data_IF_133823452018
#
_entry.id   IF_133823452018
#
_cell.length_a   1.000
_cell.length_b   1.000
_cell.length_c   1.000
_cell.angle_alpha   90.00
_cell.angle_beta   90.00
_cell.angle_gamma   90.00
#
_symmetry.space_group_name_H-M   'P 1'
#
loop_
_entity.id
_entity.type
_entity.pdbx_description
1 polymer ?
#
# COMPACT_ATOMS: atom_id res chain seq x y z
N UNK A 1 10.61 35.62 41.43
CA UNK A 1 11.21 34.62 40.61
C UNK A 1 9.74 33.76 39.97
N UNK A 2 9.58 33.39 38.58
CA UNK A 2 8.89 33.28 38.06
C UNK A 2 9.74 32.02 37.10
N UNK A 3 9.57 30.44 37.92
CA UNK A 3 9.61 29.44 37.42
C UNK A 3 8.92 29.26 35.78
N UNK A 4 9.75 29.25 35.03
CA UNK A 4 9.24 28.50 33.65
C UNK A 4 8.87 27.12 33.80
N UNK A 5 7.97 26.79 33.77
CA UNK A 5 7.67 25.29 33.18
C UNK A 5 7.87 25.02 31.95
N UNK A 6 8.72 23.98 31.61
CA UNK A 6 9.21 23.34 30.65
C UNK A 6 8.01 22.32 29.98
N UNK A 7 7.21 23.27 29.46
CA UNK A 7 6.25 22.11 28.84
C UNK A 7 7.08 21.45 27.59
N UNK A 8 6.87 20.26 28.16
CA UNK A 8 7.26 18.87 27.32
C UNK A 8 6.59 18.97 26.05
N UNK A 9 6.64 19.20 25.11
CA UNK A 9 6.38 19.02 23.49
C UNK A 9 5.94 17.36 23.41
N UNK A 10 4.47 17.08 22.93
CA UNK A 10 3.84 15.93 23.18
C UNK A 10 5.07 15.24 22.19
N UNK A 11 5.31 14.62 22.37
CA UNK A 11 5.98 13.02 21.45
C UNK A 11 5.10 12.46 20.22
N UNK A 12 4.97 13.02 19.32
CA UNK A 12 4.10 12.92 18.01
C UNK A 12 4.41 11.42 17.72
N UNK A 13 3.53 10.51 18.71
CA UNK A 13 3.55 9.17 18.36
C UNK A 13 3.71 9.09 16.47
N UNK A 14 4.52 8.50 16.06
CA UNK A 14 4.89 7.99 15.00
C UNK A 14 3.95 6.83 14.35
N UNK A 15 2.94 6.84 13.99
CA UNK A 15 2.06 5.85 13.71
C UNK A 15 2.49 5.32 12.22
N UNK A 16 3.20 4.58 12.24
CA UNK A 16 3.86 3.80 11.18
C UNK A 16 2.39 3.27 10.80
N UNK A 17 2.43 3.06 9.44
CA UNK A 17 1.44 2.84 8.34
C UNK A 17 1.40 0.84 8.87
N UNK A 18 -0.01 0.71 9.00
CA UNK A 18 -0.14 -0.60 9.32
C UNK A 18 0.14 -1.09 8.45
N UNK A 19 0.87 -2.21 8.34
CA UNK A 19 1.71 -2.65 7.15
C UNK A 19 0.49 -4.05 6.79
N UNK A 20 0.05 -4.06 6.28
CA UNK A 20 -1.48 -5.06 5.79
C UNK A 20 -0.26 -6.36 5.36
N UNK A 21 -0.48 -8.02 6.26
CA UNK A 21 0.13 -8.97 5.97
C UNK A 21 0.32 -8.65 3.90
N UNK A 22 1.30 -9.14 3.71
CA UNK A 22 1.39 -9.40 2.25
C UNK A 22 2.40 -10.07 1.82
N UNK A 23 2.02 -11.17 0.98
CA UNK A 23 2.65 -12.75 0.55
C UNK A 23 3.17 -11.89 -0.93
N UNK A 24 4.21 -12.63 -1.39
CA UNK A 24 4.80 -12.26 -2.82
C UNK A 24 4.69 -13.75 -3.35
N UNK A 25 4.69 -13.89 -4.47
CA UNK A 25 4.90 -14.64 -5.53
C UNK A 25 5.70 -14.61 -6.63
N UNK A 26 6.91 -14.80 -6.94
CA UNK A 26 7.78 -14.82 -8.28
C UNK A 26 7.26 -15.80 -9.40
N UNK A 27 7.22 -15.54 -10.57
CA UNK A 27 7.23 -16.17 -11.76
C UNK A 27 8.08 -15.44 -12.64
N UNK A 28 9.09 -16.36 -12.93
CA UNK A 28 10.24 -15.79 -14.00
C UNK A 28 10.76 -14.48 -13.38
N UNK A 29 10.24 -13.47 -14.62
CA UNK A 29 10.53 -12.15 -14.12
C UNK A 29 9.54 -11.37 -13.38
N UNK A 30 8.42 -11.79 -13.09
CA UNK A 30 6.82 -11.43 -12.69
C UNK A 30 7.32 -11.54 -11.16
N UNK A 31 6.33 -10.69 -10.83
CA UNK A 31 5.79 -10.71 -9.48
C UNK A 31 4.31 -10.17 -9.03
N UNK A 32 3.90 -11.39 -7.97
CA UNK A 32 2.59 -10.88 -7.74
C UNK A 32 2.62 -10.90 -6.33
N UNK A 33 2.62 -9.90 -5.49
CA UNK A 33 2.23 -9.27 -4.18
C UNK A 33 0.83 -9.02 -3.77
N UNK A 34 0.29 -9.89 -3.01
CA UNK A 34 -1.28 -9.85 -2.61
C UNK A 34 -1.46 -9.98 -0.82
N UNK A 35 -2.06 -9.28 -0.47
CA UNK A 35 -2.91 -9.01 0.79
C UNK A 35 -4.56 -9.47 0.70
N UNK A 36 -4.79 -9.13 2.08
CA UNK A 36 -6.57 -9.17 2.50
C UNK A 36 -6.52 -8.98 3.53
N UNK A 37 -7.08 -7.37 3.97
CA UNK A 37 -7.97 -7.25 5.50
C UNK A 37 -8.93 -6.15 5.97
N UNK A 38 -8.90 -5.78 6.84
CA UNK A 38 -10.17 -4.93 6.98
C UNK A 38 -9.95 -3.60 6.71
N UNK A 39 -10.34 -2.70 5.95
CA UNK A 39 -10.25 -1.51 5.38
C UNK A 39 -10.41 -0.72 6.27
N UNK A 40 -11.24 -1.07 6.93
CA UNK A 40 -12.21 0.46 8.00
C UNK A 40 -13.22 0.03 8.57
N UNK A 41 -13.47 0.23 10.13
CA UNK A 41 -14.09 -0.04 10.94
C UNK A 41 -14.56 1.36 11.75
N UNK A 42 -15.75 1.79 11.22
CA UNK A 42 -16.38 3.09 11.34
C UNK A 42 -17.37 3.26 12.35
N UNK A 43 -17.77 1.73 13.07
CA UNK A 43 -18.75 2.06 13.67
C UNK A 43 -19.04 1.81 15.13
N UNK A 44 -17.30 1.19 14.98
CA UNK A 44 -17.01 1.36 16.46
C UNK A 44 -16.38 2.25 17.17
N UNK A 45 -15.91 3.09 15.90
CA UNK A 45 -15.24 4.65 16.64
C UNK A 45 -15.97 5.83 16.51
N UNK A 46 -17.44 5.42 15.51
CA UNK A 46 -18.80 6.87 15.45
C UNK A 46 -17.84 7.54 14.15
N UNK A 47 -17.24 6.96 13.52
CA UNK A 47 -16.64 7.72 12.31
C UNK A 47 -17.52 7.99 10.95
N UNK A 48 -17.29 8.96 10.03
CA UNK A 48 -17.89 9.31 9.17
C UNK A 48 -18.51 8.68 8.04
N UNK A 49 -17.80 7.42 7.95
CA UNK A 49 -18.50 5.92 7.23
C UNK A 49 -19.50 5.68 7.57
N UNK A 50 -19.63 5.70 8.82
CA UNK A 50 -21.21 4.98 9.41
C UNK A 50 -22.12 6.43 9.84
N UNK A 51 -21.78 7.19 10.81
CA UNK A 51 -22.23 8.57 11.03
C UNK A 51 -22.41 9.65 10.30
N UNK A 52 -21.86 10.08 8.91
CA UNK A 52 -22.37 10.98 8.53
C UNK A 52 -23.14 10.87 6.73
N UNK A 53 -22.89 11.66 6.55
CA UNK A 53 -23.86 11.94 5.10
C UNK A 53 -23.08 12.72 3.59
N UNK A 54 -23.43 12.71 2.94
CA UNK A 54 -22.76 13.13 1.77
C UNK A 54 -21.27 12.44 1.15
N UNK A 55 -20.48 13.38 0.47
CA UNK A 55 -19.24 12.48 0.03
C UNK A 55 -18.22 12.53 0.98
N UNK A 56 -17.72 10.93 1.37
CA UNK A 56 -17.17 10.79 2.01
C UNK A 56 -16.00 9.72 1.42
N UNK A 57 -14.68 9.63 2.15
CA UNK A 57 -13.95 8.75 1.43
C UNK A 57 -13.12 8.28 2.49
N UNK A 58 -12.72 7.19 2.84
CA UNK A 58 -11.03 6.40 3.47
C UNK A 58 -10.31 5.98 2.53
N UNK A 59 -8.48 6.30 2.80
CA UNK A 59 -7.86 6.19 2.24
C UNK A 59 -6.56 5.30 2.65
N UNK A 60 -6.29 4.97 2.08
CA UNK A 60 -4.79 3.92 2.96
C UNK A 60 -4.10 3.42 1.88
N UNK A 61 -2.68 4.40 2.11
CA UNK A 61 -1.56 4.01 1.33
C UNK A 61 -0.78 2.69 1.59
N UNK A 62 -0.86 1.90 0.58
CA UNK A 62 0.22 0.67 0.34
C UNK A 62 1.36 0.65 -0.05
N UNK A 63 2.24 0.01 0.81
CA UNK A 63 4.02 0.10 0.39
C UNK A 63 4.01 -1.15 0.02
N UNK A 64 4.44 -1.51 -1.19
CA UNK A 64 5.13 -2.80 -1.59
C UNK A 64 6.01 -3.57 -0.43
N UNK A 65 6.28 -4.62 -0.10
CA UNK A 65 7.23 -5.44 0.07
C UNK A 65 8.51 -5.83 -0.45
N UNK A 66 7.93 -5.36 -2.04
CA UNK A 66 9.27 -5.95 -2.66
C UNK A 66 8.99 -4.55 -4.08
N UNK A 67 9.92 -3.50 -4.04
CA UNK A 67 9.84 -2.79 -5.52
C UNK A 67 9.48 -3.34 -6.91
N UNK A 68 8.65 -2.76 -7.48
CA UNK A 68 8.55 -3.35 -9.00
C UNK A 68 9.34 -2.49 -9.93
N UNK A 69 10.23 -2.81 -11.13
CA UNK A 69 10.69 -2.38 -12.09
C UNK A 69 9.64 -0.99 -12.44
N UNK A 70 8.41 -0.95 -12.83
CA UNK A 70 7.31 0.11 -12.84
C UNK A 70 6.46 0.04 -12.12
N UNK A 71 5.47 0.37 -12.40
CA UNK A 71 4.21 0.78 -11.53
C UNK A 71 3.51 -0.63 -12.26
N UNK A 72 3.31 -1.05 -10.81
CA UNK A 72 2.20 -2.50 -11.52
C UNK A 72 0.82 -2.88 -11.97
N UNK A 73 0.09 -3.63 -12.31
CA UNK A 73 -1.09 -3.99 -12.64
C UNK A 73 -1.81 -4.26 -11.06
N UNK A 74 -2.78 -3.21 -10.84
CA UNK A 74 -3.84 -3.31 -9.23
C UNK A 74 -4.97 -3.66 -9.39
N UNK A 75 -5.91 -5.52 -8.68
CA UNK A 75 -6.60 -5.55 -8.84
C UNK A 75 -7.25 -5.69 -7.04
N UNK A 76 -8.38 -5.16 -7.41
CA UNK A 76 -9.12 -4.83 -5.60
C UNK A 76 -10.13 -5.63 -6.11
N UNK A 77 -10.63 -6.14 -4.79
CA UNK A 77 -11.96 -6.90 -4.59
C UNK A 77 -12.76 -6.44 -3.35
N UNK A 78 -14.16 -6.65 -2.50
CA UNK A 78 -14.57 -6.76 -1.46
C UNK A 78 -15.08 -7.76 -1.49
N UNK A 79 -13.84 -8.29 0.38
CA UNK A 79 -14.36 -9.44 1.00
C UNK A 79 -15.20 -9.48 2.17
N UNK A 80 -15.73 -8.04 2.26
CA UNK A 80 -17.00 -8.14 3.37
C UNK A 80 -17.63 -6.60 3.44
N UNK A 81 -18.51 -6.12 3.58
CA UNK A 81 -18.99 -4.91 3.51
C UNK A 81 -20.38 -5.54 4.90
N UNK A 82 -20.11 -4.24 5.90
CA UNK A 82 -21.14 -4.35 6.63
C UNK A 82 -21.98 -3.06 6.60
N UNK A 83 -23.11 -3.10 5.97
CA UNK A 83 -24.27 -1.32 6.01
C UNK A 83 -25.59 -1.70 6.27
N UNK A 84 -26.08 -0.29 6.43
CA UNK A 84 -27.04 -0.29 7.32
C UNK A 84 -28.18 -0.95 6.27
N UNK A 85 -29.41 -1.32 6.67
CA UNK A 85 -30.20 -2.02 5.90
C UNK A 85 -31.46 -1.37 5.27
N UNK A 86 -31.48 0.35 5.54
CA UNK A 86 -32.39 0.86 5.64
C UNK A 86 -32.37 1.45 4.85
N UNK A 87 -31.49 1.82 3.67
CA UNK A 87 -30.92 3.11 2.79
C UNK A 87 -30.35 1.91 1.64
N UNK A 88 -30.12 2.75 0.37
CA UNK A 88 -29.39 2.65 -0.51
C UNK A 88 -27.87 2.05 -0.86
N UNK A 89 -27.26 1.22 -0.91
CA UNK A 89 -25.88 0.86 -0.89
C UNK A 89 -24.87 1.26 -1.77
N UNK A 90 -24.16 2.60 -2.00
CA UNK A 90 -23.32 3.42 -2.74
C UNK A 90 -22.05 3.34 -2.61
N UNK A 91 -21.38 2.60 -3.05
CA UNK A 91 -19.81 2.81 -3.14
C UNK A 91 -18.87 2.49 -4.12
N UNK A 92 -17.85 3.00 -4.42
CA UNK A 92 -16.53 2.78 -5.17
C UNK A 92 -15.21 2.55 -4.36
N UNK A 93 -14.69 1.84 -5.02
CA UNK A 93 -13.33 1.63 -4.34
C UNK A 93 -12.12 0.95 -5.57
N UNK A 94 -11.22 1.94 -5.86
CA UNK A 94 -10.41 1.90 -6.42
C UNK A 94 -8.96 2.14 -6.05
N UNK A 95 -7.94 1.95 -7.00
CA UNK A 95 -6.82 2.14 -6.49
C UNK A 95 -6.42 3.44 -7.50
N UNK A 96 -5.15 4.11 -6.56
CA UNK A 96 -5.30 5.21 -6.95
C UNK A 96 -3.51 5.85 -6.81
N UNK A 97 -3.21 6.71 -7.63
CA UNK A 97 -1.35 6.72 -7.42
C UNK A 97 -0.44 5.75 -7.24
N UNK A 98 -0.96 4.75 -8.42
CA UNK A 98 -0.04 3.53 -8.35
C UNK A 98 1.55 3.88 -9.27
N UNK A 99 2.32 3.34 -7.91
CA UNK A 99 3.78 3.78 -8.61
C UNK A 99 4.57 2.19 -8.13
N UNK A 100 5.75 2.16 -8.64
CA UNK A 100 6.42 0.84 -8.50
C UNK A 100 6.78 0.50 -7.20
N UNK A 101 6.75 1.50 -6.35
CA UNK A 101 7.11 1.51 -4.63
C UNK A 101 5.41 1.21 -4.01
N UNK A 102 4.39 1.19 -4.31
CA UNK A 102 2.88 1.12 -3.98
C UNK A 102 1.90 1.95 -4.51
N UNK A 103 0.67 1.62 -4.09
CA UNK A 103 -0.59 2.81 -4.22
C UNK A 103 -1.69 2.95 -3.11
N UNK A 104 -2.51 3.85 -3.51
CA UNK A 104 -3.31 4.09 -2.25
C UNK A 104 -4.96 3.70 -2.33
N UNK A 105 -5.67 2.78 -1.82
CA UNK A 105 -6.64 2.43 -1.95
C UNK A 105 -7.61 3.28 -1.40
N UNK A 106 -8.60 3.88 -2.59
CA UNK A 106 -9.48 4.76 -1.84
C UNK A 106 -10.59 4.41 -2.02
N UNK A 107 -11.46 4.23 -0.75
CA UNK A 107 -13.31 4.04 -0.88
C UNK A 107 -14.24 5.31 -0.84
N UNK A 108 -14.67 4.78 -1.69
CA UNK A 108 -15.76 6.55 -1.20
C UNK A 108 -17.44 6.00 -1.06
N UNK A 109 -17.68 7.12 -0.56
CA UNK A 109 -19.45 6.46 -0.85
C UNK A 109 -20.11 8.14 -0.60
N UNK A 110 -21.72 7.86 -0.90
CA UNK A 110 -22.39 9.31 -1.13
C UNK A 110 -23.61 9.33 -0.58
N UNK A 111 -24.13 10.19 -0.63
CA UNK A 111 -25.69 10.60 -0.03
C UNK A 111 -26.06 10.05 1.29
N UNK A 112 -27.17 9.12 1.61
CA UNK A 112 -27.26 8.57 2.70
C UNK A 112 -27.03 7.16 3.55
N UNK A 113 -26.09 6.88 2.30
CA UNK A 113 -25.41 5.47 2.80
C UNK A 113 -24.73 5.36 3.80
N UNK A 114 -24.93 4.55 4.76
CA UNK A 114 -23.88 4.42 5.88
C UNK A 114 -23.11 2.84 6.12
N UNK A 115 -22.23 3.24 6.05
CA UNK A 115 -21.14 1.70 5.80
C UNK A 115 -20.53 1.59 7.43
N UNK A 116 -20.55 0.13 7.96
CA UNK A 116 -19.76 0.29 9.68
C UNK A 116 -18.76 -0.25 9.59
N UNK A 117 -18.29 -1.20 8.09
CA UNK A 117 -17.22 -1.69 8.37
C UNK A 117 -16.82 -2.39 7.21
N UNK A 118 -15.37 -2.59 6.31
CA UNK A 118 -15.35 -3.02 4.98
C UNK A 118 -13.94 -3.22 5.36
N UNK A 119 -14.23 -4.61 4.55
CA UNK A 119 -12.77 -5.65 4.32
C UNK A 119 -12.55 -5.92 2.89
N UNK A 120 -11.28 -5.93 2.37
CA UNK A 120 -10.86 -5.97 0.59
C UNK A 120 -9.70 -6.98 0.50
N UNK A 121 -9.33 -7.52 -0.54
CA UNK A 121 -8.34 -7.64 -0.81
C UNK A 121 -7.56 -7.05 -2.17
N UNK A 122 -6.61 -7.41 -2.28
CA UNK A 122 -6.02 -6.58 -3.33
C UNK A 122 -4.39 -7.70 -4.25
N UNK A 123 -4.17 -7.45 -5.07
CA UNK A 123 -3.26 -7.91 -5.94
C UNK A 123 -2.41 -7.14 -6.74
N UNK A 124 -1.60 -6.89 -6.82
CA UNK A 124 -0.23 -6.30 -7.46
C UNK A 124 0.50 -7.23 -8.48
N UNK A 125 0.69 -7.20 -9.62
CA UNK A 125 0.84 -7.93 -11.04
C UNK A 125 2.37 -6.79 -11.71
N UNK A 126 3.38 -7.30 -11.60
CA UNK A 126 4.23 -6.87 -12.68
C UNK A 126 5.89 -7.47 -12.66
N UNK A 127 6.43 -6.47 -13.46
CA UNK A 127 7.94 -6.88 -13.59
C UNK A 127 8.43 -6.59 -12.11
N UNK A 128 9.47 -7.80 -11.53
CA UNK A 128 10.54 -7.89 -10.84
C UNK A 128 11.55 -6.79 -11.03
N UNK A 129 11.95 -5.97 -10.55
CA UNK A 129 13.16 -4.62 -10.52
C UNK A 129 14.26 -5.47 -10.53
N UNK A 130 14.92 -5.40 -11.78
CA UNK A 130 16.52 -5.95 -11.70
C UNK A 130 17.42 -5.85 -10.61
N UNK A 131 17.73 -6.67 -9.73
CA UNK A 131 19.27 -5.92 -9.00
C UNK A 131 20.73 -6.03 -10.03
N UNK A 132 20.68 -4.16 -9.65
CA UNK A 132 21.60 -3.63 -10.36
C UNK A 132 23.39 -3.87 -9.60
N UNK A 133 23.22 -4.71 -8.41
CA UNK A 133 24.74 -4.49 -7.86
C UNK A 133 25.44 -5.72 -8.12
N UNK A 134 24.84 -6.89 -9.04
CA UNK A 134 25.99 -7.41 -9.86
C UNK A 134 26.61 -7.41 -10.91
N UNK A 135 25.60 -6.82 -11.49
CA UNK A 135 26.15 -5.72 -12.62
C UNK A 135 27.70 -5.08 -12.76
N UNK A 136 28.00 -4.77 -11.79
CA UNK A 136 29.09 -3.51 -11.06
C UNK A 136 30.20 -4.89 -10.86
N UNK A 137 29.89 -5.75 -10.49
CA UNK A 137 30.99 -7.45 -9.48
C UNK A 137 31.01 -7.75 -11.29
N UNK A 138 30.85 -7.89 -12.02
CA UNK A 138 31.07 -8.30 -13.25
C UNK A 138 31.83 -7.91 -14.44
N UNK A 139 31.53 -6.24 -14.55
CA UNK A 139 32.51 -5.34 -15.35
C UNK A 139 33.84 -4.75 -14.64
N UNK A 140 34.01 -5.24 -12.95
CA UNK A 140 35.33 -5.61 -12.69
C UNK A 140 36.15 -6.82 -13.10
N UNK A 141 35.67 -7.68 -13.29
CA UNK A 141 36.46 -9.33 -13.39
C UNK A 141 36.98 -9.34 -14.91
N UNK A 142 36.18 -8.44 -16.06
CA UNK A 142 36.80 -8.22 -17.77
C UNK A 142 37.92 -7.94 -18.13
N UNK A 143 38.92 -7.53 -16.92
CA UNK A 143 40.29 -7.05 -17.34
C UNK A 143 41.34 -7.89 -16.78
N UNK A 144 41.67 -9.36 -17.05
CA UNK A 144 43.39 -9.79 -17.21
C UNK A 144 43.47 -10.63 -18.29
N UNK A 145 44.45 -9.52 -19.09
CA UNK A 145 45.99 -9.96 -19.52
C UNK A 145 46.13 -11.06 -20.71
N UNK A 146 46.11 -10.15 -21.91
CA UNK A 146 46.95 -10.72 -22.57
C UNK A 146 48.28 -11.21 -22.73
N UNK A 147 48.62 -12.47 -22.31
CA UNK A 147 50.03 -12.82 -22.66
C UNK A 147 50.30 -12.91 -23.94
N UNK A 148 51.35 -11.54 -23.89
CA UNK A 148 52.35 -11.47 -25.62
C UNK A 148 53.12 -13.17 -25.48
N UNK A 149 53.51 -14.33 -25.95
CA UNK A 149 54.55 -14.77 -26.01
C UNK A 149 55.55 -14.37 -27.32
N UNK A 150 56.91 -14.13 -27.26
CA UNK A 150 57.56 -13.80 -27.80
C UNK A 150 58.65 -14.88 -27.87
N UNK A 151 58.57 -15.36 -29.20
CA UNK A 151 59.72 -16.33 -29.75
C UNK A 151 60.86 -15.30 -29.96
#
# INVERSE_FOLDING_TARGET
MVKTANMAQPVEKLILPEVFPQTRTEIDKLQIIASSDELFNHVDDGLPMWTGNGDRSVKREILFVQVFEEAPNITLGLTGIDAAHDQNLRFRLQAIDVKATGFTIEFTTWSDTHIARASMAWQAIGKIKPDTSNVKRRATMGHTSGYGLQL
#
